data_IF_993329297155
#
_entry.id   IF_993329297155
#
_cell.length_a   1.000
_cell.length_b   1.000
_cell.length_c   1.000
_cell.angle_alpha   90.00
_cell.angle_beta   90.00
_cell.angle_gamma   90.00
#
_symmetry.space_group_name_H-M   'P 1'
#
loop_
_entity.id
_entity.type
_entity.pdbx_description
1 polymer ?
#
# COMPACT_ATOMS: atom_id res chain seq x y z
N UNK A 1 -9.06 15.34 -14.91
CA UNK A 1 -8.09 15.26 -14.12
C UNK A 1 -8.15 14.03 -13.45
N UNK A 2 -8.27 12.72 -13.41
CA UNK A 2 -8.63 11.39 -13.12
C UNK A 2 -6.91 10.70 -13.60
N UNK A 3 -6.69 10.61 -12.17
CA UNK A 3 -5.58 9.62 -12.10
C UNK A 3 -6.62 8.55 -12.05
N UNK A 4 -6.22 7.54 -12.83
CA UNK A 4 -6.98 5.91 -12.78
C UNK A 4 -6.53 5.36 -11.61
N UNK A 5 -7.27 5.45 -10.86
CA UNK A 5 -7.41 4.43 -9.41
C UNK A 5 -6.52 2.85 -10.16
N UNK A 6 -5.35 2.83 -10.18
CA UNK A 6 -4.47 1.27 -9.91
C UNK A 6 -5.43 0.83 -8.85
N UNK A 7 -6.06 -0.50 -9.67
CA UNK A 7 -6.92 -1.58 -8.71
C UNK A 7 -5.64 -2.04 -8.01
N UNK A 8 -6.31 -1.09 -6.34
CA UNK A 8 -5.07 -2.09 -5.31
C UNK A 8 -5.82 -3.36 -5.17
N UNK A 9 -4.62 -4.47 -5.06
CA UNK A 9 -5.25 -5.98 -4.94
C UNK A 9 -3.65 -6.30 -4.04
N UNK A 10 -3.73 -8.07 -4.06
CA UNK A 10 -3.25 -9.01 -3.14
C UNK A 10 -1.69 -8.60 -3.78
N UNK A 11 -1.79 -8.14 -5.13
CA UNK A 11 -0.03 -7.91 -5.65
C UNK A 11 0.54 -6.82 -4.95
N UNK A 12 -0.13 -5.46 -4.55
CA UNK A 12 0.53 -4.56 -3.94
C UNK A 12 0.72 -4.67 -2.34
N UNK A 13 -0.20 -6.01 -1.54
CA UNK A 13 0.31 -6.42 -0.46
C UNK A 13 1.66 -7.17 -0.68
N UNK A 14 2.10 -7.89 -1.57
CA UNK A 14 2.90 -8.90 -1.66
C UNK A 14 4.10 -8.12 -2.02
N UNK A 15 4.06 -7.11 -2.88
CA UNK A 15 5.10 -5.93 -3.05
C UNK A 15 5.65 -5.27 -1.96
N UNK A 16 4.65 -4.35 -1.11
CA UNK A 16 4.93 -4.07 0.22
C UNK A 16 5.94 -5.43 0.87
N UNK A 17 5.00 -6.41 1.20
CA UNK A 17 5.99 -7.50 1.87
C UNK A 17 7.60 -7.92 1.61
N UNK A 18 7.69 -7.70 0.13
CA UNK A 18 9.08 -7.82 -0.41
C UNK A 18 9.92 -6.88 -0.18
N UNK A 19 9.44 -5.62 -0.43
CA UNK A 19 10.26 -4.32 -0.19
C UNK A 19 10.27 -4.26 1.67
N UNK A 20 9.52 -4.64 2.61
CA UNK A 20 10.02 -4.41 4.13
C UNK A 20 10.72 -5.77 4.45
N UNK A 21 10.91 -6.77 4.26
CA UNK A 21 11.31 -8.03 4.16
C UNK A 21 11.86 -8.60 3.92
N UNK A 22 12.05 -8.63 2.48
CA UNK A 22 12.92 -9.78 1.62
C UNK A 22 13.91 -9.21 0.57
N UNK A 23 14.04 -7.40 0.93
CA UNK A 23 15.56 -6.98 0.45
C UNK A 23 14.32 -6.59 -1.85
N UNK A 24 13.17 -6.38 -1.29
CA UNK A 24 12.51 -6.32 -2.89
C UNK A 24 12.73 -4.65 -2.97
N UNK A 25 12.67 -4.21 -4.22
CA UNK A 25 12.67 -2.71 -4.48
C UNK A 25 11.98 -1.69 -4.02
N UNK A 26 12.12 -0.56 -3.30
CA UNK A 26 11.25 0.69 -3.13
C UNK A 26 10.45 0.32 -3.97
N UNK A 27 8.88 1.21 -3.60
CA UNK A 27 7.92 1.61 -4.69
C UNK A 27 8.28 2.42 -5.29
N UNK A 28 7.48 2.78 -6.70
CA UNK A 28 7.89 3.56 -7.33
C UNK A 28 7.61 5.22 -7.04
N UNK A 29 6.56 4.81 -6.40
CA UNK A 29 5.57 5.88 -5.46
C UNK A 29 6.08 6.16 -4.20
N UNK A 30 6.30 6.99 -3.05
CA UNK A 30 6.23 6.80 -2.08
C UNK A 30 5.01 7.04 -1.36
N UNK A 31 4.70 7.72 -1.75
CA UNK A 31 2.78 8.01 -1.49
C UNK A 31 1.94 6.75 -1.70
N UNK A 32 2.20 5.67 -2.88
CA UNK A 32 1.48 4.07 -3.11
C UNK A 32 1.66 3.71 -1.77
N UNK A 33 2.70 3.64 -1.22
CA UNK A 33 3.39 2.77 -0.22
C UNK A 33 3.06 2.94 0.95
N UNK A 34 2.82 4.24 1.06
CA UNK A 34 2.37 4.80 2.70
C UNK A 34 0.77 4.79 2.08
N UNK A 35 0.05 3.45 2.54
CA UNK A 35 -1.03 3.11 2.08
C UNK A 35 -1.66 3.85 3.19
N UNK A 36 -1.47 3.79 4.87
CA UNK A 36 -2.10 4.62 5.72
C UNK A 36 -2.17 6.09 5.76
N UNK A 37 -1.04 7.10 4.84
CA UNK A 37 -0.76 8.26 5.45
C UNK A 37 0.09 8.81 6.08
N UNK A 38 0.66 8.02 6.41
CA UNK A 38 1.53 8.55 7.95
C UNK A 38 2.97 8.93 7.55
N UNK A 39 3.26 9.28 6.44
CA UNK A 39 4.62 10.08 5.87
C UNK A 39 5.99 8.85 5.59
N UNK A 40 5.41 7.49 6.12
CA UNK A 40 6.35 6.83 6.01
C UNK A 40 5.70 5.50 5.58
N UNK A 41 6.73 4.14 4.84
CA UNK A 41 6.40 3.12 4.76
C UNK A 41 6.95 2.04 5.62
N UNK A 42 5.99 1.53 6.09
CA UNK A 42 6.04 -0.21 7.35
C UNK A 42 5.06 -0.36 7.18
N UNK A 43 5.26 -1.25 8.76
CA UNK A 43 3.98 -2.56 9.01
C UNK A 43 2.51 -2.15 9.29
N UNK A 44 2.32 -1.12 9.48
CA UNK A 44 1.45 -0.49 9.53
C UNK A 44 0.17 -0.74 7.79
N UNK A 45 0.93 -0.15 7.41
CA UNK A 45 0.78 -0.04 5.76
C UNK A 45 0.22 -1.53 5.27
N UNK A 46 0.99 -2.40 5.26
CA UNK A 46 0.64 -3.92 5.28
C UNK A 46 -0.63 -4.27 5.99
N UNK A 47 -0.71 -3.68 7.51
CA UNK A 47 -2.45 -3.94 8.19
C UNK A 47 -3.13 -2.99 7.71
N UNK A 48 -3.00 -2.09 7.05
CA UNK A 48 -4.21 -1.08 6.52
C UNK A 48 -4.50 -2.26 5.17
N UNK A 49 -3.41 -2.27 4.46
CA UNK A 49 -3.74 -2.87 3.20
C UNK A 49 -4.82 -4.29 3.41
N UNK A 50 -4.54 -4.99 4.25
CA UNK A 50 -5.43 -6.13 4.39
C UNK A 50 -6.72 -6.06 4.94
N UNK A 51 -6.66 -5.16 5.95
CA UNK A 51 -7.77 -4.23 6.16
C UNK A 51 -9.36 -4.04 5.13
N UNK A 52 -8.58 -3.35 4.45
CA UNK A 52 -9.46 -2.95 3.05
C UNK A 52 -9.07 -3.76 1.95
N UNK A 53 -8.33 -5.09 1.82
CA UNK A 53 -8.60 -6.34 1.12
C UNK A 53 -9.67 -7.35 1.30
N UNK A 54 -9.53 -7.41 3.05
CA UNK A 54 -10.01 -8.64 3.21
C UNK A 54 -11.27 -8.63 4.31
N UNK A 55 -11.12 -7.50 4.98
CA UNK A 55 -12.01 -6.97 6.56
C UNK A 55 -12.62 -5.84 6.08
N UNK A 56 -12.82 -5.10 4.86
CA UNK A 56 -13.85 -3.80 4.56
C UNK A 56 -13.14 -2.84 5.14
N UNK A 57 -11.77 -2.20 5.49
CA UNK A 57 -11.37 -1.42 5.69
C UNK A 57 -11.83 -0.86 4.99
N UNK A 58 -11.06 1.08 5.36
CA UNK A 58 -11.40 2.22 4.79
C UNK A 58 -10.56 1.82 3.57
N UNK A 59 -11.14 2.73 2.73
CA UNK A 59 -10.11 2.88 1.11
C UNK A 59 -8.61 3.30 1.68
N UNK A 60 -7.68 3.62 1.08
CA UNK A 60 -6.44 4.41 1.04
C UNK A 60 -6.47 5.74 0.62
N UNK A 61 -5.73 6.83 1.36
CA UNK A 61 -6.34 7.90 0.70
C UNK A 61 -5.68 8.02 -0.54
N UNK A 62 -6.30 9.48 -1.06
CA UNK A 62 -5.99 9.31 -2.57
C UNK A 62 -4.41 9.97 -2.44
N UNK A 63 -3.44 9.74 -3.30
CA UNK A 63 -2.18 10.36 -3.24
C UNK A 63 -2.39 11.34 -4.44
#
# INVERSE_FOLDING_TARGET
MGAMISQIDVADLTYLVAYLFTGGPPPPCEDEGDVDGSDGIDVADLTYLVAYLFTAGPEPPPC
#
